data_IF_580661010508
#
_entry.id   IF_580661010508
#
_cell.length_a   1.000
_cell.length_b   1.000
_cell.length_c   1.000
_cell.angle_alpha   90.00
_cell.angle_beta   90.00
_cell.angle_gamma   90.00
#
_symmetry.space_group_name_H-M   'P 1'
#
loop_
_entity.id
_entity.type
_entity.pdbx_description
1 polymer ?
#
# COMPACT_ATOMS: atom_id res chain seq x y z
N UNK A 1 -21.64 29.91 5.32
CA UNK A 1 -20.72 28.63 4.43
C UNK A 1 -20.60 27.43 5.04
N UNK A 2 -21.23 26.94 3.99
CA UNK A 2 -21.01 24.94 4.81
C UNK A 2 -19.57 24.54 4.89
N UNK A 3 -19.10 24.62 5.80
CA UNK A 3 -18.10 23.58 5.88
C UNK A 3 -18.83 22.51 5.19
N UNK A 4 -17.43 21.70 4.17
CA UNK A 4 -18.12 20.37 3.44
C UNK A 4 -17.34 19.49 4.52
N UNK A 5 -18.57 18.79 4.90
CA UNK A 5 -18.48 17.67 5.99
C UNK A 5 -16.84 16.61 5.08
N UNK A 6 -16.24 15.99 5.85
CA UNK A 6 -15.34 15.44 5.88
C UNK A 6 -15.40 14.35 5.12
N UNK A 7 -15.48 13.36 3.77
CA UNK A 7 -15.77 12.37 3.00
C UNK A 7 -15.70 11.25 3.47
N UNK A 8 -15.01 11.05 4.49
CA UNK A 8 -14.47 9.92 5.71
C UNK A 8 -14.21 10.30 7.14
N UNK A 9 -14.85 9.22 8.44
CA UNK A 9 -14.50 9.36 9.63
C UNK A 9 -13.20 9.13 9.58
N UNK A 10 -11.82 10.34 10.17
CA UNK A 10 -10.69 9.84 10.14
C UNK A 10 -10.37 9.28 12.08
N UNK A 11 -10.09 8.47 12.48
CA UNK A 11 -9.84 7.75 13.64
C UNK A 11 -7.99 7.94 14.04
N UNK A 12 -7.83 8.60 15.16
CA UNK A 12 -6.57 8.20 15.32
C UNK A 12 -6.01 7.01 15.60
N UNK A 13 -4.43 6.37 15.07
CA UNK A 13 -4.29 4.78 15.09
C UNK A 13 -3.20 4.83 15.62
N UNK A 14 -3.13 3.98 17.35
CA UNK A 14 -1.42 3.51 17.51
C UNK A 14 -1.22 2.75 17.08
N UNK A 15 -0.43 3.00 16.44
CA UNK A 15 0.22 1.39 15.74
C UNK A 15 1.76 0.91 16.43
N UNK A 16 2.40 0.18 15.68
CA UNK A 16 3.49 -0.48 16.42
C UNK A 16 4.72 0.81 16.86
N UNK A 17 5.16 0.08 17.77
CA UNK A 17 6.41 1.19 18.43
C UNK A 17 5.47 2.86 18.49
N UNK A 18 4.94 2.97 19.30
CA UNK A 18 3.74 4.40 19.25
C UNK A 18 4.35 4.85 18.32
N UNK A 19 3.81 4.55 16.76
CA UNK A 19 3.89 5.23 15.95
C UNK A 19 1.96 5.73 16.15
N UNK A 20 2.04 6.98 15.86
CA UNK A 20 0.65 7.96 15.53
C UNK A 20 0.19 7.66 14.34
N UNK A 21 -0.60 7.05 14.00
CA UNK A 21 -1.57 7.71 12.33
C UNK A 21 -3.20 7.94 12.37
N UNK A 22 -3.52 8.18 11.36
CA UNK A 22 -4.91 8.05 11.57
C UNK A 22 -5.50 6.55 10.46
N UNK A 23 -6.46 6.23 10.93
CA UNK A 23 -7.57 5.40 10.23
C UNK A 23 -8.85 5.77 9.73
N UNK A 24 -8.96 5.24 8.42
CA UNK A 24 -10.09 5.01 7.96
C UNK A 24 -10.20 3.19 7.89
N UNK A 25 -11.80 3.52 8.14
CA UNK A 25 -12.74 1.84 8.43
C UNK A 25 -12.90 1.51 7.30
N UNK A 26 -13.11 0.56 7.20
CA UNK A 26 -13.88 -0.24 5.70
C UNK A 26 -13.55 0.20 4.43
N UNK A 27 -12.42 0.85 4.04
CA UNK A 27 -12.11 1.37 2.26
C UNK A 27 -10.85 1.52 2.17
N UNK A 28 -10.54 1.43 1.42
CA UNK A 28 -8.90 1.53 0.76
C UNK A 28 -9.03 2.98 -0.15
N UNK A 29 -7.98 3.59 0.28
CA UNK A 29 -8.10 5.33 -0.11
C UNK A 29 -6.84 5.37 -0.60
N UNK A 30 -7.54 6.00 -2.19
CA UNK A 30 -5.99 6.65 -2.88
C UNK A 30 -5.18 7.61 -2.14
N UNK A 31 -4.05 7.38 -2.75
CA UNK A 31 -2.67 9.29 -2.29
C UNK A 31 -3.75 10.00 -2.65
N UNK A 32 -4.39 10.33 -3.87
CA UNK A 32 -5.39 11.71 -3.63
C UNK A 32 -6.44 11.95 -2.33
N UNK A 33 -7.44 10.79 -2.34
CA UNK A 33 -8.36 10.98 -1.47
C UNK A 33 -8.01 10.98 0.17
N UNK A 34 -6.85 10.61 0.20
CA UNK A 34 -5.78 10.46 1.72
C UNK A 34 -5.50 12.58 1.54
N UNK A 35 -4.69 12.74 0.59
CA UNK A 35 -4.56 13.96 0.61
C UNK A 35 -5.38 14.98 1.14
N UNK A 36 -6.61 14.80 0.01
CA UNK A 36 -8.05 15.65 0.73
C UNK A 36 -8.29 15.55 1.96
N UNK A 37 -8.31 14.48 1.91
CA UNK A 37 -8.80 13.98 3.59
C UNK A 37 -7.56 14.85 4.81
N UNK A 38 -6.42 15.20 4.32
CA UNK A 38 -5.17 15.50 5.49
C UNK A 38 -5.17 17.27 5.29
N UNK A 39 -5.61 17.28 3.81
CA UNK A 39 -5.14 19.25 3.62
C UNK A 39 -4.98 20.31 4.58
N UNK A 40 -6.44 20.04 5.46
CA UNK A 40 -6.77 21.07 6.43
C UNK A 40 -6.42 20.92 7.81
N UNK A 41 -5.44 19.99 8.42
CA UNK A 41 -5.35 19.27 9.67
C UNK A 41 -3.67 19.68 9.95
N UNK A 42 -3.70 20.51 10.43
CA UNK A 42 -2.58 21.31 10.48
C UNK A 42 -1.38 20.50 11.31
N UNK A 43 -1.98 19.35 11.97
CA UNK A 43 -1.06 18.82 12.99
C UNK A 43 -0.11 17.38 12.05
N UNK A 44 -0.66 17.94 10.88
CA UNK A 44 -0.13 16.19 10.02
C UNK A 44 0.35 16.97 8.65
N UNK A 45 1.55 17.85 8.86
CA UNK A 45 2.38 18.19 7.62
C UNK A 45 3.24 17.16 7.36
N UNK A 46 3.70 16.29 8.07
CA UNK A 46 4.62 15.27 7.30
C UNK A 46 4.26 14.36 6.13
N UNK A 47 3.15 13.71 6.76
CA UNK A 47 2.26 12.52 5.44
C UNK A 47 1.83 13.65 4.08
N UNK A 48 1.68 14.90 4.32
CA UNK A 48 0.94 15.95 2.92
C UNK A 48 2.24 15.86 2.02
N UNK A 49 3.46 16.48 3.18
CA UNK A 49 4.51 16.73 2.29
C UNK A 49 5.57 15.62 1.65
N UNK A 50 4.99 14.23 2.17
CA UNK A 50 5.39 12.78 1.63
C UNK A 50 4.94 12.60 0.75
N UNK A 51 3.18 12.26 0.61
CA UNK A 51 2.12 12.51 -0.58
C UNK A 51 2.82 13.43 -1.79
N UNK A 52 2.90 14.44 -1.39
CA UNK A 52 2.99 15.96 -2.10
C UNK A 52 4.80 15.42 -2.85
N UNK A 53 5.33 14.96 -2.73
CA UNK A 53 6.57 13.88 -3.08
C UNK A 53 6.39 13.40 -3.91
N UNK A 54 5.63 12.78 -4.01
CA UNK A 54 4.97 11.59 -4.84
C UNK A 54 4.04 11.38 -5.87
N UNK A 55 3.26 12.83 -6.22
CA UNK A 55 1.88 13.02 -6.58
C UNK A 55 1.74 13.01 -8.11
N UNK A 56 2.99 13.53 -9.09
CA UNK A 56 3.07 13.61 -10.24
C UNK A 56 3.66 12.55 -10.83
N UNK A 57 2.38 11.61 -11.22
CA UNK A 57 2.95 10.25 -11.23
C UNK A 57 2.21 9.59 -12.51
N UNK A 58 1.89 9.55 -13.57
CA UNK A 58 1.48 8.48 -14.60
C UNK A 58 1.96 6.87 -14.17
N UNK A 59 2.91 6.61 -13.72
CA UNK A 59 3.34 5.42 -13.14
C UNK A 59 2.28 4.81 -12.00
N UNK A 60 1.89 5.69 -11.08
CA UNK A 60 0.45 5.75 -10.19
C UNK A 60 -0.63 4.97 -11.48
N UNK A 61 -0.12 4.90 -12.72
CA UNK A 61 -1.86 4.63 -13.75
C UNK A 61 -1.25 3.41 -14.22
N UNK A 62 -0.27 2.88 -14.11
CA UNK A 62 0.91 1.62 -15.19
C UNK A 62 -0.49 0.43 -14.47
N UNK A 63 -1.20 0.25 -13.70
CA UNK A 63 -1.79 -0.96 -12.59
C UNK A 63 -1.06 -2.05 -12.61
N UNK A 64 -0.08 -1.87 -12.18
CA UNK A 64 1.04 -2.55 -11.75
C UNK A 64 1.12 -3.91 -10.46
N UNK A 65 0.50 -4.93 -10.79
CA UNK A 65 0.05 -5.65 -9.69
C UNK A 65 1.17 -6.59 -9.14
N UNK A 66 1.41 -6.96 -7.91
CA UNK A 66 2.15 -7.84 -7.12
C UNK A 66 1.28 -8.77 -6.66
N UNK A 67 1.38 -10.43 -7.25
CA UNK A 67 0.37 -11.56 -6.84
C UNK A 67 1.69 -11.47 -5.04
N UNK A 68 0.23 -11.87 -4.16
CA UNK A 68 0.76 -12.02 -2.95
C UNK A 68 1.16 -13.22 -2.31
N UNK A 69 2.12 -13.96 -2.48
CA UNK A 69 2.47 -15.06 -2.36
C UNK A 69 3.23 -15.62 -0.90
N UNK A 70 3.50 -14.48 -0.12
CA UNK A 70 3.94 -14.67 0.97
C UNK A 70 3.81 -13.26 1.94
N UNK A 71 4.17 -13.68 3.25
CA UNK A 71 4.56 -12.42 4.03
C UNK A 71 5.20 -12.41 5.29
N UNK A 72 5.10 -11.58 5.75
CA UNK A 72 6.23 -11.44 6.73
C UNK A 72 6.07 -10.80 8.54
N UNK A 73 6.17 -11.31 9.32
CA UNK A 73 6.23 -10.86 10.78
C UNK A 73 6.99 -10.26 11.32
N UNK A 74 7.14 -8.88 11.43
CA UNK A 74 8.56 -8.52 11.96
C UNK A 74 8.34 -7.98 13.29
N UNK A 75 8.91 -8.35 13.80
CA UNK A 75 8.50 -7.51 15.64
C UNK A 75 10.07 -7.73 15.50
N UNK A 76 10.27 -7.59 17.35
CA UNK A 76 11.41 -6.95 18.34
C UNK A 76 12.09 -7.99 19.16
N UNK A 77 13.16 -8.32 19.62
CA UNK A 77 13.92 -9.62 19.99
C UNK A 77 12.91 -10.21 21.15
N UNK A 78 11.98 -9.11 22.55
CA UNK A 78 11.41 -10.59 23.40
C UNK A 78 10.25 -10.62 22.74
N UNK A 79 9.23 -10.18 21.84
CA UNK A 79 8.59 -11.06 21.07
C UNK A 79 8.93 -12.25 20.27
N UNK A 80 10.18 -12.37 19.80
CA UNK A 80 10.88 -13.42 19.00
C UNK A 80 11.08 -14.33 19.96
N UNK A 81 11.73 -14.27 21.38
CA UNK A 81 11.40 -15.43 22.32
C UNK A 81 10.58 -16.22 22.67
N UNK A 82 9.59 -15.12 23.17
CA UNK A 82 8.39 -15.57 23.35
C UNK A 82 7.56 -16.69 21.94
N UNK A 83 7.57 -16.10 20.64
CA UNK A 83 7.15 -16.79 19.47
C UNK A 83 7.90 -17.85 19.64
N UNK A 84 9.63 -18.41 19.95
CA UNK A 84 9.78 -19.03 19.82
C UNK A 84 10.09 -20.21 21.01
N UNK A 85 9.96 -19.75 22.14
CA UNK A 85 9.08 -20.59 23.20
C UNK A 85 7.77 -21.30 23.65
N UNK A 86 6.76 -20.63 22.88
CA UNK A 86 5.43 -20.85 22.50
C UNK A 86 5.15 -21.74 21.36
N UNK A 87 5.84 -21.82 20.45
CA UNK A 87 5.23 -22.38 19.58
C UNK A 87 4.64 -21.49 18.35
N UNK A 88 4.16 -19.95 19.06
CA UNK A 88 2.91 -19.54 18.27
C UNK A 88 3.15 -17.98 18.44
N UNK A 89 2.66 -17.54 17.38
CA UNK A 89 2.19 -16.18 17.51
C UNK A 89 1.22 -15.47 17.95
N UNK A 90 1.19 -14.64 18.62
CA UNK A 90 0.46 -13.99 19.94
C UNK A 90 -0.06 -12.75 19.11
N UNK A 91 -0.91 -12.28 19.06
CA UNK A 91 -2.00 -11.01 18.59
C UNK A 91 -1.27 -10.00 19.69
N UNK A 92 -0.75 -8.85 19.52
CA UNK A 92 -0.43 -7.89 20.50
C UNK A 92 -1.54 -7.43 21.39
N UNK A 93 -1.47 -6.96 22.65
CA UNK A 93 -2.85 -6.23 23.49
C UNK A 93 -2.92 -5.04 22.94
N UNK A 94 -2.15 -4.12 22.69
CA UNK A 94 -2.04 -3.02 21.82
C UNK A 94 -2.59 -2.77 20.68
N UNK A 95 -3.20 -3.67 19.88
CA UNK A 95 -3.62 -3.41 18.45
C UNK A 95 -5.00 -3.15 18.86
N UNK A 96 -5.69 -1.67 19.28
CA UNK A 96 -6.90 -1.28 18.97
C UNK A 96 -7.38 -0.75 17.55
N UNK A 97 -7.85 -1.73 16.68
CA UNK A 97 -8.08 -1.53 15.77
C UNK A 97 -9.70 -2.85 15.27
N UNK A 98 -10.28 -2.86 14.73
CA UNK A 98 -11.27 -1.98 13.87
C UNK A 98 -11.77 -1.34 15.47
N UNK A 99 -12.16 -0.08 15.19
CA UNK A 99 -13.04 1.27 16.30
C UNK A 99 -14.96 0.47 16.30
N UNK A 100 -15.64 -0.05 15.21
CA UNK A 100 -16.29 -1.08 15.31
C UNK A 100 -16.21 -2.20 16.75
N UNK A 101 -15.16 -2.62 16.29
CA UNK A 101 -14.82 -4.07 16.70
C UNK A 101 -13.86 -3.93 18.04
N UNK A 102 -14.16 -3.23 19.12
CA UNK A 102 -12.86 -3.13 19.99
C UNK A 102 -12.34 -3.56 20.85
N UNK A 103 -13.00 -5.01 21.25
CA UNK A 103 -12.26 -5.93 21.41
C UNK A 103 -11.61 -7.13 20.74
N UNK A 104 -11.76 -6.46 19.34
CA UNK A 104 -10.65 -7.87 18.51
C UNK A 104 -9.05 -7.33 18.75
N UNK A 105 -8.46 -9.00 18.70
CA UNK A 105 -7.40 -8.89 18.83
C UNK A 105 -6.59 -9.41 17.47
N UNK A 106 -6.10 -8.57 16.82
CA UNK A 106 -5.40 -8.79 15.88
C UNK A 106 -3.93 -8.71 15.02
N UNK A 107 -3.77 -9.96 14.71
CA UNK A 107 -2.35 -10.12 14.58
C UNK A 107 -2.16 -9.70 12.82
N UNK A 108 -0.48 -9.22 13.22
CA UNK A 108 -0.58 -8.18 11.76
C UNK A 108 0.65 -8.69 10.55
N UNK A 109 0.91 -8.62 9.50
CA UNK A 109 0.99 -9.65 8.64
C UNK A 109 1.73 -8.61 7.53
N UNK A 110 3.19 -8.08 6.60
CA UNK A 110 2.88 -7.06 5.73
C UNK A 110 2.96 -8.84 4.35
N UNK A 111 3.05 -7.90 3.61
CA UNK A 111 3.34 -8.43 2.46
C UNK A 111 4.73 -8.64 2.10
N UNK A 112 5.35 -9.69 1.80
CA UNK A 112 6.86 -9.92 1.27
C UNK A 112 6.86 -10.29 -0.44
N UNK A 113 7.59 -8.91 -0.94
CA UNK A 113 7.53 -8.93 -2.48
C UNK A 113 9.11 -9.49 -2.59
N UNK A 114 9.23 -10.38 -3.27
CA UNK A 114 10.71 -11.45 -3.66
C UNK A 114 11.26 -10.43 -4.21
N UNK A 115 12.64 -10.82 -4.64
CA UNK A 115 13.88 -9.83 -5.17
C UNK A 115 13.58 -10.11 -6.62
N UNK A 116 13.02 -11.67 -7.07
CA UNK A 116 12.52 -12.33 -8.65
C UNK A 116 11.67 -11.77 -8.82
N UNK A 117 10.36 -11.46 -7.95
CA UNK A 117 9.50 -11.00 -8.57
C UNK A 117 9.84 -9.36 -8.91
N UNK A 118 10.49 -8.55 -8.15
CA UNK A 118 10.86 -7.07 -8.58
C UNK A 118 11.39 -7.06 -9.66
N UNK A 119 12.51 -7.91 -10.32
CA UNK A 119 12.96 -7.59 -11.39
C UNK A 119 12.24 -8.06 -12.40
N UNK A 120 11.27 -9.23 -12.49
CA UNK A 120 10.27 -9.69 -13.71
C UNK A 120 9.17 -8.93 -13.88
N UNK A 121 8.74 -7.53 -12.66
CA UNK A 121 7.74 -6.69 -13.16
C UNK A 121 8.56 -5.56 -13.53
N UNK A 122 9.47 -5.07 -12.79
CA UNK A 122 10.51 -4.38 -14.07
C UNK A 122 10.53 -4.03 -15.29
N UNK A 123 11.03 -5.46 -15.69
CA UNK A 123 10.66 -5.86 -17.13
C UNK A 123 9.44 -5.44 -17.91
N UNK A 124 8.04 -5.67 -16.87
CA UNK A 124 6.74 -5.95 -18.08
C UNK A 124 6.61 -4.26 -17.90
N UNK A 125 6.69 -3.46 -16.87
CA UNK A 125 6.67 -2.30 -16.44
C UNK A 125 6.96 -1.72 -17.48
N UNK A 126 8.64 -1.49 -17.43
CA UNK A 126 9.73 -1.06 -18.33
C UNK A 126 8.95 -0.94 -20.02
N UNK A 127 8.82 -2.22 -20.30
CA UNK A 127 8.24 -2.60 -21.82
C UNK A 127 6.77 -1.74 -22.10
N UNK A 128 6.03 -2.15 -21.25
CA UNK A 128 4.59 -0.89 -21.20
C UNK A 128 5.25 0.50 -21.33
N UNK A 129 6.23 0.95 -20.66
CA UNK A 129 6.36 2.56 -20.06
C UNK A 129 7.16 2.36 -21.71
N UNK A 130 8.41 1.72 -22.25
CA UNK A 130 9.24 2.48 -23.26
C UNK A 130 8.63 2.95 -24.39
N UNK A 131 7.10 2.46 -25.06
CA UNK A 131 6.31 3.02 -26.14
C UNK A 131 5.56 4.56 -25.90
N UNK A 132 6.10 4.72 -24.47
CA UNK A 132 5.68 6.37 -24.25
C UNK A 132 6.50 7.28 -24.08
N UNK A 133 7.99 6.60 -24.53
CA UNK A 133 9.01 7.70 -24.07
C UNK A 133 9.75 7.94 -25.45
N UNK A 134 9.96 9.39 -25.77
CA UNK A 134 10.53 9.48 -26.86
C UNK A 134 11.77 8.97 -27.10
N UNK A 135 12.46 8.55 -28.07
CA UNK A 135 13.63 7.68 -28.39
C UNK A 135 14.64 8.86 -28.04
N UNK A 136 15.08 10.04 -28.24
CA UNK A 136 16.18 10.63 -27.72
C UNK A 136 16.50 10.86 -26.07
N UNK A 137 15.55 10.21 -25.33
CA UNK A 137 15.47 10.38 -23.60
C UNK A 137 16.09 9.07 -23.51
N UNK A 138 15.17 8.02 -23.96
CA UNK A 138 15.13 6.30 -23.90
C UNK A 138 16.38 5.76 -22.35
N UNK A 139 17.44 6.18 -23.15
CA UNK A 139 18.52 6.03 -22.08
C UNK A 139 19.06 6.63 -20.77
N UNK A 140 18.02 7.67 -20.53
CA UNK A 140 18.37 8.50 -19.21
C UNK A 140 16.94 8.15 -18.55
N UNK A 141 16.16 7.37 -19.29
CA UNK A 141 14.47 7.35 -18.36
C UNK A 141 14.60 5.87 -17.94
N UNK A 142 15.47 5.19 -18.72
CA UNK A 142 15.69 3.20 -18.48
C UNK A 142 16.56 3.47 -17.01
N UNK A 143 17.55 4.49 -17.48
CA UNK A 143 18.47 4.45 -16.19
C UNK A 143 17.87 4.89 -14.81
N UNK A 144 16.64 5.88 -14.88
CA UNK A 144 16.08 6.44 -13.64
C UNK A 144 14.67 5.60 -13.22
N UNK A 145 14.18 5.09 -14.18
CA UNK A 145 13.29 4.17 -14.23
C UNK A 145 13.67 2.75 -13.51
N UNK A 146 15.19 2.46 -13.66
CA UNK A 146 16.02 1.03 -12.91
C UNK A 146 16.16 1.65 -11.67
N UNK A 147 17.03 2.66 -11.51
CA UNK A 147 16.77 3.44 -9.91
C UNK A 147 15.61 3.71 -8.93
N UNK A 148 14.57 3.63 -9.64
CA UNK A 148 13.29 4.22 -8.86
C UNK A 148 12.20 3.07 -8.77
N UNK A 149 12.37 2.02 -9.37
CA UNK A 149 11.42 1.22 -9.53
C UNK A 149 11.61 0.05 -8.10
N UNK A 150 10.54 0.07 -7.98
CA UNK A 150 10.35 -0.70 -6.05
C UNK A 150 11.50 -0.25 -5.39
N UNK A 151 11.63 0.56 -5.32
CA UNK A 151 13.16 1.08 -4.20
C UNK A 151 12.15 2.17 -2.78
N UNK A 152 11.03 1.85 -2.81
CA UNK A 152 10.06 2.63 -1.76
C UNK A 152 10.55 1.15 -0.62
N UNK A 153 9.93 1.83 0.75
CA UNK A 153 10.18 0.86 1.85
C UNK A 153 9.67 -0.25 2.19
N UNK A 154 8.42 -0.64 1.24
CA UNK A 154 8.05 -1.82 1.42
C UNK A 154 8.51 -3.21 0.59
N UNK A 155 9.27 -2.08 -0.23
CA UNK A 155 9.83 -3.20 -1.20
C UNK A 155 11.78 -4.12 -0.24
N UNK A 156 11.93 -2.97 1.06
CA UNK A 156 13.21 -3.03 0.72
C UNK A 156 13.37 -3.99 1.80
N UNK A 157 14.53 -5.19 2.36
CA UNK A 157 14.33 -6.21 3.46
C UNK A 157 14.49 -5.51 4.92
N UNK A 158 14.90 -4.75 5.00
CA UNK A 158 15.12 -3.81 6.43
C UNK A 158 13.46 -3.56 6.37
N UNK A 159 13.10 -3.71 7.99
CA UNK A 159 11.32 -2.78 8.09
C UNK A 159 12.15 -1.95 9.19
N UNK A 160 10.99 -1.14 9.38
CA UNK A 160 10.43 -0.34 9.91
C UNK A 160 10.10 -0.42 11.49
N UNK A 161 9.71 -1.70 11.51
CA UNK A 161 8.39 -2.14 12.81
C UNK A 161 9.39 -3.05 13.59
N UNK A 162 10.92 -3.09 13.21
CA UNK A 162 11.61 -4.83 14.06
C UNK A 162 12.61 -5.32 13.43
N UNK A 163 13.67 -5.64 13.83
CA UNK A 163 14.79 -6.26 13.48
C UNK A 163 14.36 -8.01 13.00
N UNK A 164 13.65 -8.02 13.95
CA UNK A 164 13.36 -10.08 13.54
C UNK A 164 12.10 -10.02 12.55
N UNK A 165 11.88 -11.09 11.68
CA UNK A 165 11.31 -11.38 10.74
C UNK A 165 11.12 -12.65 10.45
N UNK A 166 9.75 -13.12 10.52
CA UNK A 166 9.22 -14.28 10.02
C UNK A 166 8.93 -14.17 8.54
N UNK A 167 9.18 -15.12 8.19
CA UNK A 167 8.42 -15.28 6.48
C UNK A 167 8.09 -16.06 6.16
N UNK A 168 6.74 -16.42 5.41
CA UNK A 168 6.00 -17.27 5.51
C UNK A 168 5.40 -17.83 4.36
N UNK A 169 5.30 -18.74 3.49
CA UNK A 169 4.21 -19.06 2.23
C UNK A 169 2.90 -18.39 2.54
N UNK A 170 1.82 -17.35 2.04
CA UNK A 170 0.69 -16.86 2.27
C UNK A 170 -0.18 -18.51 2.18
N UNK A 171 -0.02 -19.30 1.46
CA UNK A 171 -0.94 -20.66 1.39
C UNK A 171 -0.71 -21.33 2.41
N UNK A 172 0.45 -21.23 3.22
CA UNK A 172 0.65 -22.15 4.15
C UNK A 172 0.25 -21.72 5.67
N UNK A 173 0.50 -20.38 5.88
CA UNK A 173 -0.41 -19.78 6.85
C UNK A 173 -2.07 -19.50 6.63
N UNK A 174 -2.62 -19.62 5.35
CA UNK A 174 -4.43 -19.92 5.23
C UNK A 174 -4.66 -21.07 5.28
N UNK A 175 -3.91 -21.99 4.98
CA UNK A 175 -3.76 -23.20 5.29
C UNK A 175 -4.34 -24.04 6.62
N UNK A 176 -3.18 -23.48 7.52
CA UNK A 176 -2.82 -23.65 8.52
C UNK A 176 -3.93 -23.00 9.69
N UNK A 177 -4.37 -21.62 9.46
CA UNK A 177 -5.14 -20.76 9.54
C UNK A 177 -6.78 -21.40 9.52
N UNK A 178 -7.07 -22.07 8.70
CA UNK A 178 -8.34 -22.72 8.10
C UNK A 178 -8.69 -23.75 8.54
N UNK A 179 -7.47 -24.70 9.49
CA UNK A 179 -7.45 -26.27 9.89
C UNK A 179 -7.81 -25.69 11.32
N UNK A 180 -7.32 -24.92 12.00
CA UNK A 180 -6.95 -24.91 13.51
C UNK A 180 -8.07 -23.90 13.34
N UNK A 181 -8.16 -22.90 13.47
CA UNK A 181 -9.39 -21.56 13.53
C UNK A 181 -10.43 -21.42 12.76
N UNK A 182 -10.36 -22.09 11.45
CA UNK A 182 -11.80 -22.06 11.21
C UNK A 182 -12.74 -23.63 10.80
N UNK A 183 -12.07 -24.44 11.36
CA UNK A 183 -12.22 -25.62 11.33
C UNK A 183 -12.83 -26.09 9.87
N UNK A 184 -11.94 -26.30 8.72
CA UNK A 184 -12.01 -26.43 7.62
C UNK A 184 -12.70 -25.32 6.48
N UNK A 185 -13.56 -24.58 7.18
CA UNK A 185 -14.15 -23.60 6.47
C UNK A 185 -13.75 -22.52 5.95
N UNK A 186 -14.34 -22.19 4.31
CA UNK A 186 -13.69 -21.20 4.02
C UNK A 186 -13.16 -19.90 4.52
N UNK A 187 -12.64 -19.35 4.28
CA UNK A 187 -11.85 -17.80 4.90
C UNK A 187 -12.58 -16.55 4.14
N UNK A 188 -12.81 -16.03 4.81
CA UNK A 188 -13.43 -14.27 4.88
C UNK A 188 -12.57 -13.22 4.49
N UNK A 189 -12.05 -12.82 3.32
CA UNK A 189 -11.56 -11.80 3.14
C UNK A 189 -12.11 -10.02 3.17
N UNK A 190 -11.83 -9.40 4.23
CA UNK A 190 -12.43 -8.68 4.31
C UNK A 190 -11.95 -7.16 4.20
N UNK A 191 -12.32 -5.87 3.61
CA UNK A 191 -11.78 -4.64 3.71
C UNK A 191 -11.49 -3.74 4.99
N UNK A 192 -10.55 -4.42 5.73
CA UNK A 192 -10.14 -3.67 7.25
C UNK A 192 -10.53 -2.11 7.50
N UNK A 193 -9.25 -1.88 6.09
CA UNK A 193 -9.27 0.00 6.23
C UNK A 193 -7.82 0.10 5.47
N UNK A 194 -7.81 1.45 5.44
CA UNK A 194 -6.79 2.25 4.85
C UNK A 194 -5.91 2.98 6.54
N UNK A 195 -4.75 2.75 7.13
CA UNK A 195 -3.72 3.19 7.89
C UNK A 195 -2.90 4.16 7.04
N UNK A 196 -2.83 5.07 7.67
CA UNK A 196 -2.10 6.22 7.34
C UNK A 196 -1.32 6.73 8.74
N UNK A 197 0.17 6.61 8.38
CA UNK A 197 1.56 6.81 9.33
C UNK A 197 2.09 8.20 8.83
N UNK A 198 3.04 8.35 9.30
CA UNK A 198 3.59 9.68 8.71
C UNK A 198 4.46 9.60 7.91
N UNK A 199 5.01 8.38 7.31
CA UNK A 199 5.58 7.71 5.91
C UNK A 199 5.26 6.47 5.38
N UNK A 200 3.84 6.11 6.10
CA UNK A 200 3.33 4.73 5.52
C UNK A 200 1.87 4.83 5.05
N UNK A 201 1.44 4.00 3.85
CA UNK A 201 -0.16 4.42 3.66
C UNK A 201 -0.28 2.57 3.79
N UNK A 202 -1.18 2.30 4.57
CA UNK A 202 -1.15 0.25 4.37
C UNK A 202 -2.48 0.01 4.55
N UNK A 203 -3.09 0.18 3.12
CA UNK A 203 -3.92 -1.01 2.50
C UNK A 203 -4.59 -2.53 3.26
N UNK A 204 -5.29 -2.23 4.70
CA UNK A 204 -5.01 -3.77 5.38
C UNK A 204 -6.20 -4.05 4.76
N UNK A 205 -6.18 -5.72 4.94
CA UNK A 205 -7.21 -6.65 4.78
C UNK A 205 -7.43 -7.79 6.21
N UNK A 206 -8.40 -7.98 6.22
CA UNK A 206 -8.53 -9.07 7.51
C UNK A 206 -9.26 -9.98 7.04
N UNK A 207 -8.54 -10.99 7.66
CA UNK A 207 -8.91 -12.74 7.03
C UNK A 207 -9.23 -13.31 8.50
N UNK A 208 -10.29 -13.64 8.21
CA UNK A 208 -11.28 -14.66 9.55
C UNK A 208 -11.60 -15.68 9.17
N UNK A 209 -12.10 -16.35 10.22
CA UNK A 209 -13.45 -17.41 10.02
C UNK A 209 -14.27 -16.94 9.91
N UNK A 210 -15.64 -18.36 9.01
CA UNK A 210 -16.91 -17.13 9.26
C UNK A 210 -17.52 -17.14 10.30
N UNK A 211 -16.87 -17.50 11.11
CA UNK A 211 -17.76 -18.18 12.28
C UNK A 211 -17.41 -16.91 13.22
N UNK A 212 -16.81 -16.12 12.69
CA UNK A 212 -16.19 -14.51 13.59
C UNK A 212 -17.40 -13.65 12.89
N UNK A 213 -18.68 -13.78 13.44
CA UNK A 213 -19.76 -12.87 12.68
C UNK A 213 -19.60 -11.40 12.92
N UNK A 214 -18.73 -10.76 13.77
CA UNK A 214 -18.70 -9.80 14.17
C UNK A 214 -18.17 -8.76 13.47
N UNK A 215 -16.90 -9.23 12.19
CA UNK A 215 -16.96 -8.36 10.61
C UNK A 215 -17.75 -8.45 9.62
N UNK A 216 -18.56 -8.94 9.61
CA UNK A 216 -19.30 -9.37 9.02
C UNK A 216 -20.00 -7.66 8.15
N UNK A 217 -20.03 -6.81 8.76
CA UNK A 217 -20.64 -5.62 8.40
C UNK A 217 -19.12 -4.78 7.40
N UNK A 218 -18.15 -5.37 7.69
CA UNK A 218 -16.50 -4.68 6.87
C UNK A 218 -16.86 -5.20 5.62
N UNK A 219 -16.80 -4.66 4.98
CA UNK A 219 -17.06 -4.73 2.62
C UNK A 219 -16.13 -6.45 2.40
N UNK A 220 -16.22 -6.88 1.23
CA UNK A 220 -15.49 -7.71 1.33
C UNK A 220 -14.08 -7.58 0.34
N UNK A 221 -12.75 -7.98 0.17
CA UNK A 221 -12.36 -7.49 -0.25
C UNK A 221 -12.81 -7.97 -1.82
N UNK A 222 -12.58 -7.14 -2.72
CA UNK A 222 -13.14 -7.41 -4.41
C UNK A 222 -12.96 -8.13 -4.76
N UNK A 223 -13.64 -9.25 -5.98
CA UNK A 223 -13.02 -9.87 -7.00
C UNK A 223 -13.19 -9.25 -8.69
N UNK A 224 -11.85 -9.14 -8.77
CA UNK A 224 -12.12 -8.46 -10.61
C UNK A 224 -11.91 -10.11 -11.38
N UNK A 225 -12.08 -9.56 -13.02
CA UNK A 225 -11.63 -10.52 -13.78
C UNK A 225 -10.40 -9.77 -14.49
N UNK A 226 -9.65 -10.35 -15.16
CA UNK A 226 -8.11 -10.29 -15.65
C UNK A 226 -8.64 -8.89 -16.45
N UNK A 227 -9.70 -8.20 -17.19
CA UNK A 227 -9.35 -7.03 -18.00
C UNK A 227 -9.95 -5.60 -17.21
N UNK A 228 -10.34 -5.80 -15.16
CA UNK A 228 -11.04 -4.73 -14.81
C UNK A 228 -9.87 -3.33 -14.67
N UNK A 229 -10.12 -2.43 -14.80
CA UNK A 229 -9.39 -0.59 -14.88
C UNK A 229 -10.53 -0.22 -14.44
N UNK A 230 -10.64 0.78 -13.36
CA UNK A 230 -9.06 0.46 -12.71
C UNK A 230 -8.99 -0.48 -11.73
N UNK A 231 -8.15 -1.12 -11.46
CA UNK A 231 -7.95 -2.57 -10.64
C UNK A 231 -8.03 -1.63 -9.26
N UNK A 232 -8.31 -2.69 -8.18
CA UNK A 232 -8.39 -1.96 -6.90
C UNK A 232 -7.05 -2.12 -6.48
N UNK A 233 -7.13 -1.61 -4.92
CA UNK A 233 -5.91 -1.63 -4.76
C UNK A 233 -4.90 -3.03 -4.02
N UNK A 234 -6.18 -3.86 -3.65
CA UNK A 234 -6.16 -5.04 -3.18
C UNK A 234 -6.93 -5.70 -3.80
N UNK A 235 -6.82 -7.09 -4.45
CA UNK A 235 -8.20 -7.81 -4.92
C UNK A 235 -7.39 -8.82 -5.25
N UNK A 236 -8.94 -9.77 -5.13
CA UNK A 236 -8.44 -11.51 -5.31
C UNK A 236 -8.83 -11.58 -7.17
N UNK A 237 -7.79 -12.30 -7.74
CA UNK A 237 -8.09 -12.81 -9.17
C UNK A 237 -9.58 -13.76 -9.23
N UNK A 238 -10.51 -13.48 -10.01
CA UNK A 238 -11.61 -14.06 -10.48
C UNK A 238 -10.61 -15.49 -11.21
N UNK A 239 -9.85 -15.34 -12.01
CA UNK A 239 -9.06 -16.60 -12.63
C UNK A 239 -8.58 -17.60 -11.74
N UNK A 240 -7.36 -17.27 -11.21
CA UNK A 240 -6.55 -18.25 -10.07
C UNK A 240 -7.16 -18.34 -8.51
N UNK A 241 -7.71 -16.91 -8.32
CA UNK A 241 -8.54 -17.08 -6.93
C UNK A 241 -7.41 -16.16 -6.01
N UNK A 242 -6.29 -15.66 -6.52
CA UNK A 242 -5.36 -15.45 -5.43
C UNK A 242 -5.81 -14.09 -5.42
N UNK A 243 -4.97 -13.34 -4.33
CA UNK A 243 -4.73 -12.11 -3.40
C UNK A 243 -3.44 -11.02 -4.28
N UNK A 244 -4.18 -10.49 -4.63
CA UNK A 244 -3.32 -9.18 -5.54
C UNK A 244 -3.18 -7.72 -4.53
N UNK A 245 -1.65 -7.24 -4.71
CA UNK A 245 -1.69 -5.58 -4.71
C UNK A 245 -1.25 -5.11 -5.50
N UNK A 246 -1.96 -3.94 -5.73
CA UNK A 246 -1.72 -3.01 -6.90
C UNK A 246 -1.52 -1.78 -6.37
N UNK A 247 0.00 -1.41 -5.58
CA UNK A 247 0.22 -0.62 -5.00
C UNK A 247 0.17 1.02 -6.18
N UNK A 248 0.03 2.22 -5.53
CA UNK A 248 0.05 3.27 -6.04
C UNK A 248 1.07 3.37 -6.33
N UNK A 249 2.50 3.31 -5.71
CA UNK A 249 3.77 3.84 -6.13
C UNK A 249 4.54 2.61 -5.43
N UNK A 250 5.35 2.21 -6.52
CA UNK A 250 6.62 1.62 -6.18
C UNK A 250 8.13 2.45 -5.61
N UNK A 251 7.74 3.63 -5.94
CA UNK A 251 9.23 4.59 -5.60
C UNK A 251 8.91 5.14 -4.19
N UNK A 252 9.49 5.56 -3.20
CA UNK A 252 9.95 6.46 -2.39
C UNK A 252 9.58 7.72 -2.73
N UNK A 253 10.65 8.50 -3.86
CA UNK A 253 10.23 9.53 -4.18
C UNK A 253 10.80 9.34 -6.23
N UNK A 254 9.37 9.44 -6.63
CA UNK A 254 9.43 9.74 -7.93
C UNK A 254 9.48 11.14 -8.93
N UNK A 255 10.62 10.91 -9.64
CA UNK A 255 11.33 12.35 -10.37
C UNK A 255 10.97 12.11 -11.73
N UNK A 256 10.64 11.22 -12.52
CA UNK A 256 10.54 11.12 -13.56
C UNK A 256 9.35 11.55 -14.38
N UNK A 257 9.50 12.19 -15.47
CA UNK A 257 9.05 12.92 -16.18
C UNK A 257 9.07 12.37 -17.64
N UNK A 258 7.62 11.76 -18.17
CA UNK A 258 7.40 10.76 -19.60
C UNK A 258 6.98 11.88 -20.50
N UNK A 259 6.49 13.16 -19.94
CA UNK A 259 5.95 13.75 -20.85
C UNK A 259 7.08 15.15 -21.50
N UNK A 260 7.69 15.56 -22.64
CA UNK A 260 8.31 16.99 -22.95
C UNK A 260 7.31 18.31 -22.74
N UNK A 261 5.91 18.45 -22.69
CA UNK A 261 5.29 19.40 -22.78
C UNK A 261 4.28 19.63 -21.44
N UNK A 262 4.47 19.33 -20.11
CA UNK A 262 3.48 19.75 -19.40
C UNK A 262 4.38 20.07 -18.33
N UNK A 263 5.31 21.69 -18.71
CA UNK A 263 5.37 22.71 -17.73
C UNK A 263 4.50 23.09 -16.75
N UNK A 264 4.01 22.83 -15.43
CA UNK A 264 3.59 23.66 -14.77
C UNK A 264 4.12 25.03 -14.49
N UNK A 265 3.53 25.95 -14.49
CA UNK A 265 3.64 27.48 -14.56
C UNK A 265 4.54 27.98 -13.44
N UNK A 266 4.60 27.48 -12.94
CA UNK A 266 5.27 27.34 -11.22
C UNK A 266 6.87 27.31 -11.52
N UNK A 267 7.26 26.31 -12.25
CA UNK A 267 8.43 25.72 -12.06
C UNK A 267 8.93 25.43 -13.45
N UNK A 268 9.25 26.39 -14.39
CA UNK A 268 9.33 26.25 -15.84
C UNK A 268 11.18 27.21 -15.36
N UNK A 269 12.24 27.00 -16.12
CA UNK A 269 13.40 27.75 -15.61
C UNK A 269 13.19 28.91 -17.03
N UNK A 270 13.68 30.26 -16.31
CA UNK A 270 13.36 31.72 -17.26
C UNK A 270 13.80 31.21 -18.71
N UNK A 271 14.38 30.28 -19.06
CA UNK A 271 15.41 29.80 -20.58
C UNK A 271 13.74 28.99 -20.76
N UNK A 272 12.37 28.64 -20.60
CA UNK A 272 11.72 28.12 -21.12
C UNK A 272 11.18 28.81 -22.47
N UNK A 273 10.84 28.37 -23.95
CA UNK A 273 10.38 29.38 -25.01
C UNK A 273 8.73 29.36 -24.90
N UNK A 274 8.06 28.80 -23.44
CA UNK A 274 6.82 29.17 -23.49
C UNK A 274 6.13 30.29 -22.97
N UNK A 275 7.14 30.65 -22.72
CA UNK A 275 7.23 32.19 -21.78
C UNK A 275 7.13 33.44 -22.71
N UNK A 276 8.04 33.14 -23.88
CA UNK A 276 8.41 34.33 -24.50
C UNK A 276 7.10 34.71 -25.45
N UNK A 277 5.81 34.12 -25.57
CA UNK A 277 4.49 34.60 -26.45
C UNK A 277 3.88 34.83 -25.31
N UNK A 278 3.81 35.31 -24.26
CA UNK A 278 2.73 36.59 -23.33
C UNK A 278 3.46 37.60 -23.06
N UNK A 279 4.12 38.13 -23.57
CA UNK A 279 4.79 39.43 -23.89
C UNK A 279 4.72 40.12 -25.19
N UNK A 280 3.44 40.05 -25.26
CA UNK A 280 3.00 41.15 -26.02
C UNK A 280 1.29 41.94 -25.39
#
# INVERSE_FOLDING_TARGET
>A
MAAAQPLYELRELQGFNESVGNFVEGNFLSVEQIHGCLKHKVARKKIITYIERTIPDQFLQLGITFPVTRLQHVTTETPTRQIVQSGYFHAGDQSRLPWSHPNAKLLYWSVEILKEQIEELRQEAFQALQAMVPPHNAKVYEEDFNCQFADSPAFKSASRYGNFKFSLPLSDLLFEYKKRQCRGAELEFRVLGTAMYSKEIAHIVLVHSPMATEFSDLPPVPIVGGNANPLPFVFRSQEDGKLYWSPESTADVLKMRISENQCRMRECPLSCTKYAAYRD
#
